data_IF_423828245139
#
_entry.id   IF_423828245139
#
_cell.length_a   1.000
_cell.length_b   1.000
_cell.length_c   1.000
_cell.angle_alpha   90.00
_cell.angle_beta   90.00
_cell.angle_gamma   90.00
#
_symmetry.space_group_name_H-M   'P 1'
#
loop_
_entity.id
_entity.type
_entity.pdbx_description
1 polymer ?
#
# COMPACT_ATOMS: atom_id res chain seq x y z
N UNK A 1 -19.65 9.91 -95.39
CA UNK A 1 -19.23 8.54 -94.91
C UNK A 1 -18.10 8.51 -94.50
N UNK A 2 -17.85 9.10 -93.13
CA UNK A 2 -17.20 8.59 -92.45
C UNK A 2 -17.06 7.82 -91.08
N UNK A 3 -16.00 6.70 -91.61
CA UNK A 3 -15.94 5.43 -90.65
C UNK A 3 -15.32 5.80 -89.62
N UNK A 4 -15.80 5.37 -88.26
CA UNK A 4 -14.98 6.16 -86.98
C UNK A 4 -14.30 4.74 -86.53
N UNK A 5 -12.91 4.42 -86.32
CA UNK A 5 -12.36 3.55 -85.67
C UNK A 5 -12.15 3.74 -84.34
N UNK A 6 -12.73 3.00 -83.82
CA UNK A 6 -12.44 2.35 -81.87
C UNK A 6 -10.83 2.00 -81.93
N UNK A 7 -10.11 2.72 -80.85
CA UNK A 7 -9.32 2.57 -80.57
C UNK A 7 -9.08 1.59 -79.40
N UNK A 8 -9.52 0.36 -78.73
CA UNK A 8 -9.44 0.01 -77.83
C UNK A 8 -7.65 -0.22 -76.47
N UNK A 9 -7.87 0.57 -75.79
CA UNK A 9 -6.50 0.84 -74.96
C UNK A 9 -6.79 0.13 -73.76
N UNK A 10 -5.81 -1.42 -73.60
CA UNK A 10 -5.85 -2.21 -72.41
C UNK A 10 -5.02 -1.35 -71.56
N UNK A 11 -5.76 -0.94 -70.15
CA UNK A 11 -4.51 -0.87 -68.95
C UNK A 11 -4.81 -1.81 -68.06
N UNK A 12 -3.25 -2.48 -68.24
CA UNK A 12 -2.75 -3.57 -67.81
C UNK A 12 -2.34 -2.70 -66.12
N UNK A 13 -3.91 -3.14 -65.19
CA UNK A 13 -3.12 -2.61 -63.66
C UNK A 13 -1.96 -3.56 -62.96
N UNK A 14 -0.78 -3.38 -63.04
CA UNK A 14 0.27 -3.79 -62.08
C UNK A 14 -0.80 -4.12 -60.48
N UNK A 15 -1.28 -4.98 -60.12
CA UNK A 15 -1.36 -5.23 -58.44
C UNK A 15 0.36 -5.44 -57.89
N UNK A 16 0.39 -4.62 -56.92
CA UNK A 16 1.47 -4.14 -56.38
C UNK A 16 0.96 -4.59 -54.69
N UNK A 17 1.31 -5.65 -54.76
CA UNK A 17 0.89 -6.78 -53.86
C UNK A 17 1.92 -6.35 -52.56
N UNK A 18 1.54 -5.52 -51.66
CA UNK A 18 2.73 -5.16 -50.50
C UNK A 18 2.63 -5.84 -49.52
N UNK A 19 3.23 -7.07 -49.64
CA UNK A 19 3.53 -8.11 -48.45
C UNK A 19 4.43 -7.42 -47.37
N UNK A 20 3.11 -6.44 -46.48
CA UNK A 20 3.62 -6.54 -44.79
C UNK A 20 3.65 -7.55 -44.42
N UNK A 21 4.99 -7.83 -44.43
CA UNK A 21 5.62 -9.08 -43.69
C UNK A 21 5.12 -8.51 -41.88
N UNK A 22 4.40 -9.10 -41.73
CA UNK A 22 4.14 -9.24 -39.94
C UNK A 22 5.01 -9.48 -39.31
N UNK A 23 5.81 -8.64 -38.63
CA UNK A 23 6.66 -9.37 -37.67
C UNK A 23 5.89 -9.90 -36.32
N UNK A 24 6.09 -11.35 -36.88
CA UNK A 24 5.49 -11.85 -35.03
C UNK A 24 5.77 -11.11 -33.85
N UNK A 25 5.03 -10.11 -33.51
CA UNK A 25 5.86 -9.62 -32.01
C UNK A 25 5.87 -10.54 -31.13
N UNK A 26 6.87 -10.80 -30.74
CA UNK A 26 7.49 -11.62 -29.36
C UNK A 26 6.15 -12.07 -28.49
N UNK A 27 6.28 -12.84 -28.47
CA UNK A 27 5.24 -13.31 -27.00
C UNK A 27 5.57 -12.34 -25.65
N UNK A 28 4.85 -11.35 -25.29
CA UNK A 28 5.36 -10.36 -23.88
C UNK A 28 5.63 -11.48 -23.03
N UNK A 29 6.36 -11.29 -22.07
CA UNK A 29 6.81 -12.15 -20.91
C UNK A 29 6.06 -11.92 -19.81
N UNK A 30 5.31 -13.04 -19.08
CA UNK A 30 4.44 -13.03 -18.01
C UNK A 30 5.01 -12.76 -16.44
N UNK A 31 4.58 -12.02 -15.80
CA UNK A 31 5.07 -11.18 -14.60
C UNK A 31 4.24 -12.55 -13.72
N UNK A 32 4.94 -13.18 -12.68
CA UNK A 32 4.64 -14.02 -11.81
C UNK A 32 4.63 -13.08 -10.05
N UNK A 33 3.59 -12.26 -9.89
CA UNK A 33 3.65 -11.03 -8.40
C UNK A 33 3.67 -12.09 -7.20
N UNK A 34 4.34 -11.90 -6.64
CA UNK A 34 4.68 -12.10 -5.52
C UNK A 34 4.26 -11.32 -4.25
N UNK A 35 2.92 -11.45 -3.64
CA UNK A 35 2.36 -10.22 -2.72
C UNK A 35 1.12 -11.16 -1.70
N UNK A 36 0.59 -10.01 -1.27
CA UNK A 36 -0.80 -10.79 -0.39
C UNK A 36 -0.34 -11.29 0.83
N UNK A 37 0.89 -10.41 1.53
CA UNK A 37 1.08 -11.23 2.84
C UNK A 37 0.38 -11.87 4.49
N UNK A 38 -0.71 -11.02 4.36
CA UNK A 38 -2.21 -11.26 5.23
C UNK A 38 -3.33 -10.46 5.03
N UNK A 39 -4.18 -10.97 6.12
CA UNK A 39 -5.72 -10.83 5.67
C UNK A 39 -6.82 -10.14 6.89
N UNK A 40 -5.65 -9.72 8.12
CA UNK A 40 -6.22 -9.18 9.17
C UNK A 40 -6.05 -7.82 9.71
N UNK A 41 -4.97 -7.54 8.35
CA UNK A 41 -4.58 -5.69 8.62
C UNK A 41 -4.79 -5.04 6.90
N UNK A 42 -6.02 -4.25 6.97
CA UNK A 42 -6.28 -3.43 5.53
C UNK A 42 -5.35 -3.24 4.88
N UNK A 43 -4.21 -2.37 5.74
CA UNK A 43 -2.42 -1.95 4.97
C UNK A 43 -2.08 -2.85 4.31
N UNK A 44 -1.52 -4.02 5.11
CA UNK A 44 -1.01 -5.24 4.27
C UNK A 44 -2.15 -5.66 3.20
N UNK A 45 -3.09 -5.52 3.43
CA UNK A 45 -4.20 -5.94 2.06
C UNK A 45 -3.70 -4.89 0.73
N UNK A 46 -3.48 -3.86 0.85
CA UNK A 46 -3.61 -2.77 -0.05
C UNK A 46 -2.15 -2.67 -0.05
N UNK A 47 -1.02 -3.52 -0.34
CA UNK A 47 -0.02 -3.70 -1.24
C UNK A 47 -0.18 -4.62 -2.51
N UNK A 48 -1.14 -4.78 -2.41
CA UNK A 48 -1.31 -5.95 -3.59
C UNK A 48 -2.21 -5.40 -4.99
N UNK A 49 -3.43 -4.97 -4.17
CA UNK A 49 -4.03 -4.27 -5.54
C UNK A 49 -3.45 -2.90 -5.53
N UNK A 50 -2.76 -2.17 -5.18
CA UNK A 50 -1.51 -1.26 -5.18
C UNK A 50 -0.47 -1.58 -6.64
N UNK A 51 -0.10 -2.57 -6.26
CA UNK A 51 0.94 -2.75 -7.13
C UNK A 51 0.14 -3.32 -8.37
N UNK A 52 -0.55 -4.53 -8.69
CA UNK A 52 -1.73 -4.90 -9.64
C UNK A 52 -2.52 -3.25 -10.59
N UNK A 53 -2.86 -2.47 -9.77
CA UNK A 53 -3.17 -1.15 -10.31
C UNK A 53 -1.99 -0.56 -11.09
N UNK A 54 -0.71 -0.50 -10.53
CA UNK A 54 0.90 -0.19 -11.19
C UNK A 54 0.89 -0.89 -12.24
N UNK A 55 1.28 -2.03 -12.37
CA UNK A 55 1.17 -3.06 -13.62
C UNK A 55 -0.29 -2.73 -14.20
N UNK A 56 -1.54 -2.54 -13.89
CA UNK A 56 -2.19 -2.39 -15.27
C UNK A 56 -2.20 -0.97 -16.20
N UNK A 57 -1.80 0.22 -15.23
CA UNK A 57 -1.90 1.00 -15.55
C UNK A 57 -0.65 1.52 -16.39
N UNK A 58 0.81 1.22 -16.33
CA UNK A 58 1.80 1.60 -17.09
C UNK A 58 2.50 -0.19 -17.89
N UNK A 59 1.86 -1.29 -17.47
CA UNK A 59 2.23 -2.51 -18.04
C UNK A 59 1.01 -3.29 -18.56
N UNK A 60 -0.19 -2.66 -19.65
CA UNK A 60 -1.22 -3.21 -19.48
C UNK A 60 -1.32 -4.29 -20.37
N UNK A 61 -0.13 -4.72 -21.15
CA UNK A 61 0.01 -5.77 -22.01
C UNK A 61 0.51 -6.75 -21.55
N UNK A 62 1.02 -6.45 -20.19
CA UNK A 62 1.91 -8.25 -19.75
C UNK A 62 0.80 -8.88 -18.74
N UNK A 63 0.76 -10.55 -18.83
CA UNK A 63 0.04 -11.45 -18.30
C UNK A 63 0.60 -11.13 -16.75
N UNK A 64 0.01 -10.81 -15.75
CA UNK A 64 0.27 -10.93 -14.48
C UNK A 64 -0.55 -12.33 -14.06
N UNK A 65 0.08 -12.81 -13.10
CA UNK A 65 -0.89 -14.06 -11.93
C UNK A 65 0.13 -13.84 -10.75
N UNK A 66 -1.13 -14.01 -9.49
CA UNK A 66 -0.88 -13.78 -8.35
C UNK A 66 -0.50 -14.87 -7.53
N UNK A 67 0.94 -15.36 -6.89
CA UNK A 67 1.34 -16.38 -5.89
C UNK A 67 1.44 -15.46 -4.70
N UNK A 68 -0.27 -15.30 -4.06
CA UNK A 68 -0.41 -14.87 -2.73
C UNK A 68 0.60 -15.84 -1.69
N UNK A 69 0.44 -14.90 -0.32
CA UNK A 69 1.08 -15.27 0.76
C UNK A 69 -0.49 -15.69 1.64
N UNK A 70 -1.72 -15.37 1.41
CA UNK A 70 -2.64 -15.16 1.78
C UNK A 70 -3.82 -14.51 1.35
N UNK A 71 -4.90 -15.26 0.78
CA UNK A 71 -6.34 -14.26 0.49
C UNK A 71 -7.63 -14.28 1.12
N UNK A 72 -7.84 -15.33 2.43
CA UNK A 72 -8.75 -15.58 3.03
C UNK A 72 -9.44 -14.03 3.36
N UNK A 73 -10.71 -14.37 4.28
CA UNK A 73 -11.27 -13.54 4.59
C UNK A 73 -12.08 -12.59 3.64
N UNK A 74 -12.37 -13.34 2.46
CA UNK A 74 -13.04 -12.21 1.62
C UNK A 74 -11.86 -11.05 0.37
N UNK A 75 -10.93 -11.41 0.45
CA UNK A 75 -9.62 -10.53 0.22
C UNK A 75 -9.25 -11.12 -1.43
N UNK A 76 -9.91 -12.48 -1.64
CA UNK A 76 -9.98 -12.98 -3.14
C UNK A 76 -11.32 -12.63 -3.64
N UNK A 77 -12.51 -12.19 -3.46
CA UNK A 77 -13.23 -11.80 -3.64
C UNK A 77 -13.21 -10.07 -3.98
N UNK A 78 -12.63 -9.47 -2.86
CA UNK A 78 -12.28 -8.04 -3.35
C UNK A 78 -11.34 -8.18 -4.09
N UNK A 79 -9.94 -8.70 -4.46
CA UNK A 79 -9.47 -8.49 -5.63
C UNK A 79 -10.18 -8.62 -6.98
N UNK A 80 -10.88 -10.04 -7.16
CA UNK A 80 -11.66 -10.51 -7.96
C UNK A 80 -12.94 -9.53 -8.59
N UNK A 81 -13.21 -8.61 -7.49
CA UNK A 81 -14.23 -7.33 -8.46
C UNK A 81 -13.36 -6.59 -8.71
N UNK A 82 -12.29 -6.08 -8.44
CA UNK A 82 -11.21 -5.19 -8.99
C UNK A 82 -10.59 -5.44 -9.94
N UNK A 83 -10.01 -6.65 -9.95
CA UNK A 83 -9.11 -7.38 -11.40
C UNK A 83 -9.78 -8.30 -12.03
N UNK A 84 -11.24 -8.44 -12.10
CA UNK A 84 -12.13 -9.58 -12.98
C UNK A 84 -10.79 -10.77 -13.72
N UNK A 85 -9.47 -10.66 -14.42
CA UNK A 85 -9.04 -11.41 -15.12
C UNK A 85 -7.45 -11.87 -14.26
N UNK A 86 -7.80 -11.13 -12.64
CA UNK A 86 -6.15 -12.00 -12.13
C UNK A 86 -6.49 -13.47 -12.17
N UNK A 87 -5.15 -14.33 -12.51
CA UNK A 87 -5.36 -15.38 -11.95
C UNK A 87 -4.30 -15.13 -10.68
N UNK A 88 -5.13 -15.85 -9.78
CA UNK A 88 -4.22 -16.02 -8.13
C UNK A 88 -4.58 -17.47 -8.28
N UNK A 89 -2.64 -17.63 -7.73
CA UNK A 89 -2.55 -18.82 -7.16
C UNK A 89 -3.64 -19.87 -5.90
N UNK A 90 -3.76 -20.86 -6.37
CA UNK A 90 -4.42 -22.01 -4.91
C UNK A 90 -2.95 -22.53 -4.33
N UNK A 91 -1.61 -22.00 -4.41
CA UNK A 91 -0.56 -22.49 -3.57
C UNK A 91 -0.21 -24.17 -3.59
N UNK A 92 -1.09 -24.90 -4.68
CA UNK A 92 -0.59 -26.35 -4.71
C UNK A 92 0.68 -26.63 -5.47
N UNK A 93 1.90 -27.39 -5.23
CA UNK A 93 2.96 -27.58 -5.68
C UNK A 93 2.56 -27.75 -7.56
N UNK A 94 1.57 -28.63 -7.55
CA UNK A 94 1.64 -28.78 -9.23
C UNK A 94 1.15 -27.29 -10.05
N UNK A 95 0.22 -26.59 -9.44
CA UNK A 95 0.02 -25.08 -9.79
C UNK A 95 1.20 -24.32 -9.84
N UNK A 96 1.72 -24.29 -8.96
CA UNK A 96 3.51 -23.52 -8.11
C UNK A 96 4.34 -23.78 -9.66
N UNK A 97 4.59 -24.98 -9.76
CA UNK A 97 5.57 -25.60 -11.04
C UNK A 97 5.29 -24.94 -12.29
N UNK A 98 4.16 -25.42 -12.56
CA UNK A 98 3.39 -24.96 -13.97
C UNK A 98 3.21 -23.46 -13.58
N UNK A 99 3.16 -22.59 -13.28
CA UNK A 99 3.42 -20.99 -12.80
C UNK A 99 4.86 -20.40 -13.21
N UNK A 100 6.18 -21.32 -12.30
CA UNK A 100 7.38 -21.61 -12.52
C UNK A 100 7.55 -21.52 -13.80
N UNK A 101 7.33 -22.78 -14.65
CA UNK A 101 7.70 -22.73 -16.00
C UNK A 101 7.11 -21.77 -17.01
N UNK A 102 6.15 -21.12 -16.58
CA UNK A 102 5.73 -21.19 -18.06
C UNK A 102 5.56 -19.10 -17.67
N UNK A 103 6.16 -18.87 -16.41
CA UNK A 103 6.45 -17.27 -16.48
C UNK A 103 8.09 -16.71 -16.37
N UNK A 104 7.94 -15.70 -16.70
CA UNK A 104 9.48 -15.12 -17.15
C UNK A 104 10.09 -14.43 -16.10
N UNK A 105 9.27 -13.47 -15.33
CA UNK A 105 9.40 -12.68 -14.17
C UNK A 105 9.20 -13.19 -13.22
N UNK A 106 10.11 -12.70 -11.97
CA UNK A 106 9.38 -12.66 -10.76
C UNK A 106 9.36 -11.41 -9.95
N UNK A 107 8.11 -10.96 -9.66
CA UNK A 107 8.24 -9.36 -9.13
C UNK A 107 7.63 -9.54 -7.62
N UNK A 108 8.89 -9.55 -6.49
CA UNK A 108 8.81 -9.27 -5.90
C UNK A 108 7.55 -8.12 -4.95
N UNK A 109 6.29 -8.22 -4.70
CA UNK A 109 5.91 -6.58 -4.33
C UNK A 109 5.99 -5.98 -2.63
N UNK A 110 5.70 -4.68 -3.21
CA UNK A 110 5.81 -3.95 -1.76
C UNK A 110 5.85 -5.06 -0.25
N UNK A 111 6.06 -4.45 0.79
CA UNK A 111 6.26 -4.68 2.03
C UNK A 111 7.11 -4.75 3.09
N UNK A 112 6.51 -5.62 4.72
CA UNK A 112 7.82 -5.22 6.08
C UNK A 112 8.80 -6.19 5.20
N UNK A 113 9.42 -6.37 4.38
CA UNK A 113 10.46 -7.49 4.21
C UNK A 113 10.68 -7.93 3.06
N UNK A 114 11.57 -9.19 3.10
CA UNK A 114 11.86 -9.72 1.69
C UNK A 114 11.56 -11.19 1.60
N UNK A 115 10.35 -12.10 1.20
CA UNK A 115 10.14 -12.87 0.96
C UNK A 115 10.63 -13.93 0.68
N UNK A 116 11.26 -15.16 1.79
CA UNK A 116 11.95 -16.44 0.98
C UNK A 116 11.79 -17.01 -0.37
N UNK A 117 10.49 -17.12 -0.36
CA UNK A 117 9.83 -17.35 -1.87
C UNK A 117 10.60 -17.32 -2.48
N UNK A 118 11.78 -15.98 -2.96
CA UNK A 118 12.57 -15.57 -4.24
C UNK A 118 12.81 -16.11 -4.39
N UNK A 119 13.83 -16.81 -2.81
CA UNK A 119 15.04 -18.54 -3.11
C UNK A 119 14.42 -19.75 -3.85
N UNK A 120 13.28 -20.09 -3.83
CA UNK A 120 12.43 -21.29 -4.19
C UNK A 120 12.27 -20.24 -6.06
N UNK A 121 11.76 -19.44 -5.94
CA UNK A 121 11.99 -19.27 -7.58
C UNK A 121 13.25 -19.28 -8.00
N UNK A 122 14.33 -18.68 -7.63
CA UNK A 122 15.55 -18.89 -8.65
C UNK A 122 16.08 -20.40 -8.46
N UNK A 123 16.18 -20.87 -7.34
CA UNK A 123 16.31 -22.25 -7.02
C UNK A 123 15.57 -23.77 -8.21
N UNK A 124 14.36 -23.07 -8.55
CA UNK A 124 13.49 -23.70 -9.40
C UNK A 124 13.61 -23.52 -10.67
N UNK A 125 13.70 -22.10 -10.86
CA UNK A 125 14.20 -21.66 -12.44
C UNK A 125 14.95 -20.85 -13.05
N UNK A 126 16.05 -20.23 -11.96
CA UNK A 126 17.22 -19.55 -12.99
C UNK A 126 16.89 -18.17 -13.65
N UNK A 127 15.37 -17.85 -13.37
CA UNK A 127 14.89 -17.19 -14.01
C UNK A 127 14.77 -15.69 -13.34
N UNK A 128 14.91 -14.36 -13.84
CA UNK A 128 15.50 -13.29 -13.21
C UNK A 128 14.12 -12.65 -12.32
N UNK A 129 14.32 -11.81 -11.55
CA UNK A 129 13.37 -11.08 -10.59
C UNK A 129 13.71 -9.37 -9.77
N UNK A 130 12.84 -8.92 -9.66
CA UNK A 130 13.08 -8.06 -8.96
C UNK A 130 12.31 -7.60 -7.54
N UNK A 131 12.72 -6.36 -7.02
CA UNK A 131 11.74 -6.34 -5.70
C UNK A 131 10.92 -4.45 -5.72
N UNK A 132 10.33 -4.82 -5.66
CA UNK A 132 9.22 -3.70 -5.28
C UNK A 132 8.77 -3.04 -4.57
N UNK A 133 9.77 -1.83 -4.16
CA UNK A 133 8.84 -1.11 -2.70
C UNK A 133 8.93 -1.74 -0.72
N UNK A 134 10.05 -2.17 -0.22
CA UNK A 134 10.81 -3.21 0.69
C UNK A 134 11.30 -2.34 1.94
N UNK A 135 10.66 -2.80 3.20
CA UNK A 135 11.76 -2.31 4.16
C UNK A 135 12.71 -3.16 4.10
N UNK A 136 14.11 -3.04 4.24
CA UNK A 136 14.99 -4.18 4.75
C UNK A 136 15.63 -3.70 5.79
N UNK A 137 15.90 -4.71 7.63
CA UNK A 137 16.78 -4.39 8.55
C UNK A 137 18.04 -4.98 8.19
N UNK A 138 18.54 -5.30 7.16
CA UNK A 138 19.71 -5.88 7.21
C UNK A 138 20.71 -7.05 7.48
N UNK A 139 19.16 -8.09 7.21
CA UNK A 139 19.33 -9.56 7.27
C UNK A 139 20.18 -9.98 6.03
N UNK A 140 21.15 -10.64 6.58
CA UNK A 140 22.11 -11.99 5.76
C UNK A 140 21.29 -12.32 4.46
N UNK A 141 20.07 -13.07 5.00
CA UNK A 141 19.37 -13.86 3.46
C UNK A 141 18.95 -12.79 3.25
N UNK A 142 18.40 -11.87 3.28
CA UNK A 142 17.77 -10.37 2.43
C UNK A 142 18.84 -10.03 1.53
N UNK A 143 19.90 -9.64 2.12
CA UNK A 143 21.25 -9.27 1.24
C UNK A 143 21.62 -10.12 0.26
N UNK A 144 21.41 -11.57 0.29
CA UNK A 144 21.61 -12.13 -0.70
C UNK A 144 20.63 -12.11 -1.88
N UNK A 145 19.40 -11.96 -1.13
CA UNK A 145 18.09 -11.87 -2.50
C UNK A 145 18.15 -10.55 -3.07
N UNK A 146 18.58 -9.76 -2.14
CA UNK A 146 19.16 -8.23 -2.79
C UNK A 146 20.20 -8.03 -4.22
N UNK A 147 21.17 -8.86 -3.73
CA UNK A 147 21.78 -8.79 -4.40
C UNK A 147 22.20 -9.50 -6.00
N UNK A 148 21.01 -10.61 -5.71
CA UNK A 148 20.86 -11.59 -6.93
C UNK A 148 19.53 -10.66 -7.86
N UNK A 149 19.12 -9.64 -7.68
CA UNK A 149 18.01 -8.83 -8.07
C UNK A 149 18.65 -8.18 -9.16
N UNK A 150 17.66 -8.38 -9.86
CA UNK A 150 17.75 -7.06 -11.31
C UNK A 150 17.83 -5.73 -10.89
N UNK A 151 16.67 -5.29 -9.64
CA UNK A 151 16.88 -3.83 -9.07
C UNK A 151 15.76 -4.35 -7.43
N UNK A 152 15.94 -3.59 -6.76
CA UNK A 152 15.67 -3.69 -5.76
C UNK A 152 14.69 -1.91 -5.23
N UNK A 153 13.69 -1.78 -5.08
CA UNK A 153 13.12 -0.23 -4.48
C UNK A 153 13.15 -0.36 -2.96
N UNK A 154 13.39 0.37 -2.15
CA UNK A 154 13.18 0.09 -0.67
C UNK A 154 12.20 1.43 -0.68
N UNK A 155 11.11 1.30 0.44
CA UNK A 155 10.02 2.18 0.48
C UNK A 155 10.53 3.42 1.24
N UNK A 156 11.70 3.22 1.86
CA UNK A 156 12.56 4.29 2.89
C UNK A 156 14.07 4.26 2.47
N UNK A 157 14.12 5.57 2.92
CA UNK A 157 15.71 5.86 2.64
C UNK A 157 16.57 5.53 3.38
N UNK A 158 16.11 4.55 4.23
CA UNK A 158 17.11 4.22 5.88
C UNK A 158 17.68 2.77 5.57
N UNK A 159 16.11 2.03 4.81
CA UNK A 159 16.65 0.86 4.20
C UNK A 159 17.66 0.59 2.98
N UNK A 160 17.20 1.85 2.19
CA UNK A 160 18.45 1.79 0.86
C UNK A 160 19.75 2.37 1.69
N UNK A 161 19.91 2.79 2.34
CA UNK A 161 21.18 3.70 3.05
C UNK A 161 21.57 2.50 3.37
N UNK A 162 21.25 1.59 4.42
CA UNK A 162 21.28 0.39 4.88
C UNK A 162 21.76 -0.58 4.21
N UNK A 163 21.43 -0.42 2.95
CA UNK A 163 21.81 -1.55 1.74
C UNK A 163 23.06 -1.30 0.94
N UNK A 164 23.26 0.00 1.06
CA UNK A 164 24.28 0.75 0.33
C UNK A 164 25.95 0.25 1.31
N UNK A 165 25.29 0.67 2.40
CA UNK A 165 26.57 0.58 4.04
C UNK A 165 26.81 -0.95 3.84
N UNK A 166 25.94 -2.10 3.72
CA UNK A 166 26.36 -3.65 3.69
C UNK A 166 26.55 -4.03 1.95
N UNK A 167 27.21 -2.63 1.61
CA UNK A 167 27.84 -3.12 0.21
C UNK A 167 26.91 -4.29 -0.39
N UNK A 168 25.67 -4.06 -0.75
CA UNK A 168 24.70 -4.55 -1.88
C UNK A 168 25.26 -4.46 -3.16
N UNK A 169 24.90 -5.50 -4.04
CA UNK A 169 25.76 -5.50 -5.57
C UNK A 169 24.53 -5.40 -6.00
N UNK A 170 23.15 -5.24 -5.71
CA UNK A 170 22.14 -5.23 -6.87
C UNK A 170 22.50 -4.15 -7.93
N UNK A 171 21.90 -4.20 -9.40
CA UNK A 171 22.60 -3.17 -10.18
C UNK A 171 21.80 -1.87 -10.19
N UNK A 172 20.88 -2.06 -9.91
CA UNK A 172 20.00 -0.73 -9.71
C UNK A 172 19.07 -0.82 -8.27
N UNK A 173 19.69 0.24 -7.47
CA UNK A 173 18.49 0.34 -5.77
C UNK A 173 18.54 1.76 -5.92
N UNK A 174 17.06 1.79 -5.49
CA UNK A 174 16.64 3.18 -5.16
C UNK A 174 15.27 3.26 -4.54
N UNK A 175 15.06 4.77 -4.07
CA UNK A 175 13.61 4.72 -3.11
C UNK A 175 12.58 4.69 -4.26
N UNK A 176 11.81 3.32 -3.70
CA UNK A 176 10.60 3.57 -4.51
C UNK A 176 9.36 3.22 -3.38
N UNK A 177 8.35 4.30 -3.01
CA UNK A 177 7.32 3.95 -1.67
C UNK A 177 6.55 2.94 -1.92
N UNK A 178 6.10 2.66 -1.14
CA UNK A 178 4.87 1.65 -0.60
C UNK A 178 3.80 1.43 -2.04
N UNK A 179 3.72 0.80 -2.43
CA UNK A 179 2.69 0.29 -3.57
C UNK A 179 1.07 0.75 -2.94
N UNK A 180 1.31 0.52 -1.41
CA UNK A 180 -0.23 0.97 -0.85
C UNK A 180 -0.89 2.43 -0.83
N UNK A 181 0.14 3.15 -2.11
CA UNK A 181 0.10 4.60 -2.38
C UNK A 181 -0.43 4.48 -3.41
N UNK A 182 -0.39 3.43 -4.63
CA UNK A 182 -1.60 3.15 -5.61
C UNK A 182 -3.05 1.97 -5.65
N UNK A 183 -2.98 2.33 -4.29
CA UNK A 183 -4.27 1.18 -3.95
C UNK A 183 -5.50 2.25 -4.35
N UNK A 184 -6.53 1.67 -5.16
CA UNK A 184 -7.24 2.09 -6.00
C UNK A 184 -8.76 1.40 -5.54
N UNK A 185 -8.64 0.81 -4.43
CA UNK A 185 -9.81 0.23 -4.31
C UNK A 185 -10.78 1.16 -3.42
N UNK A 186 -11.89 1.20 -3.54
CA UNK A 186 -13.09 2.25 -2.87
C UNK A 186 -14.33 1.67 -2.75
N UNK A 187 -15.40 1.67 -1.84
CA UNK A 187 -16.77 1.10 -1.89
C UNK A 187 -17.35 1.86 -1.40
N UNK A 188 -17.38 2.87 -2.49
CA UNK A 188 -17.90 4.53 -1.55
C UNK A 188 -19.44 4.27 -1.43
N UNK A 189 -20.24 3.73 -1.91
CA UNK A 189 -21.51 3.40 -1.64
C UNK A 189 -21.92 2.92 -0.52
N UNK A 190 -21.22 1.73 0.13
CA UNK A 190 -21.16 1.24 1.54
C UNK A 190 -20.63 1.88 2.42
N UNK A 191 -19.42 3.07 1.87
CA UNK A 191 -19.17 3.84 3.35
C UNK A 191 -19.94 4.99 3.50
N UNK A 192 -20.52 5.82 2.19
CA UNK A 192 -21.32 7.03 2.13
C UNK A 192 -22.67 6.66 3.11
N UNK A 193 -22.92 5.15 2.90
CA UNK A 193 -24.26 4.31 3.74
C UNK A 193 -24.19 4.60 5.05
N UNK A 194 -22.56 3.81 5.49
CA UNK A 194 -22.32 4.07 6.93
C UNK A 194 -22.34 5.14 7.84
N UNK A 195 -21.43 6.09 7.11
CA UNK A 195 -21.46 7.33 7.51
C UNK A 195 -22.43 8.14 8.09
N UNK A 196 -23.61 7.96 7.06
CA UNK A 196 -24.85 8.48 7.34
C UNK A 196 -25.76 7.49 8.53
N UNK A 197 -25.72 6.48 8.78
CA UNK A 197 -25.95 5.48 9.61
C UNK A 197 -25.60 6.31 10.95
N UNK A 198 -24.44 6.41 10.98
CA UNK A 198 -23.55 7.07 12.47
C UNK A 198 -23.60 8.35 12.56
N UNK A 199 -24.24 8.94 12.04
CA UNK A 199 -24.09 10.55 11.94
C UNK A 199 -22.71 11.12 11.47
N UNK A 200 -21.88 10.66 10.51
CA UNK A 200 -20.27 11.68 10.03
C UNK A 200 -20.68 11.46 8.68
N UNK A 201 -20.61 13.55 8.72
CA UNK A 201 -20.41 13.71 7.85
C UNK A 201 -19.22 14.43 6.56
N UNK A 202 -19.29 14.43 5.25
CA UNK A 202 -17.59 14.19 4.64
C UNK A 202 -17.18 15.69 4.63
N UNK A 203 -16.00 15.84 5.45
CA UNK A 203 -15.41 16.81 5.59
C UNK A 203 -15.23 17.18 7.03
N UNK A 204 -16.33 16.71 7.68
CA UNK A 204 -16.61 17.03 9.08
C UNK A 204 -16.03 16.19 10.19
N UNK A 205 -15.26 14.97 9.99
CA UNK A 205 -14.60 14.19 10.92
C UNK A 205 -13.53 14.18 10.69
N UNK A 206 -12.42 13.49 12.03
CA UNK A 206 -11.12 13.19 11.35
C UNK A 206 -11.13 11.42 11.94
N UNK A 207 -10.33 11.17 11.42
CA UNK A 207 -9.83 9.04 12.04
C UNK A 207 -8.64 9.00 13.10
N UNK A 208 -8.94 8.34 13.69
CA UNK A 208 -8.27 7.98 14.51
C UNK A 208 -7.56 6.91 14.49
N UNK A 209 -6.65 5.94 14.74
CA UNK A 209 -6.14 4.60 14.68
C UNK A 209 -4.60 4.75 15.82
N UNK A 210 -5.06 4.22 17.10
CA UNK A 210 -3.71 3.41 18.07
C UNK A 210 -3.59 2.22 17.68
N UNK A 211 -2.22 2.23 18.22
CA UNK A 211 -1.36 1.08 17.74
C UNK A 211 -0.87 0.58 18.85
N UNK A 212 -0.46 -0.70 19.74
CA UNK A 212 0.10 -1.25 20.61
C UNK A 212 1.72 -1.30 19.70
N UNK A 213 2.80 -1.36 20.39
CA UNK A 213 4.53 -1.58 19.89
C UNK A 213 4.35 -2.52 18.97
N UNK A 214 3.70 -3.56 19.56
CA UNK A 214 3.87 -5.03 18.47
C UNK A 214 2.35 -5.40 18.42
N UNK A 215 1.64 -5.75 17.05
CA UNK A 215 1.01 -6.14 17.50
C UNK A 215 0.45 -7.69 18.21
N UNK A 216 -0.69 -8.07 18.42
CA UNK A 216 -0.91 -9.08 19.48
C UNK A 216 -1.40 -9.80 18.71
N UNK A 217 -0.72 -10.61 17.50
CA UNK A 217 -1.32 -11.28 16.44
C UNK A 217 -2.02 -13.28 17.24
N UNK A 218 -1.54 -13.31 18.31
CA UNK A 218 -2.29 -14.52 19.60
C UNK A 218 -3.65 -13.98 19.90
N UNK A 219 -3.99 -12.68 19.54
CA UNK A 219 -5.41 -12.35 19.79
C UNK A 219 -6.19 -12.14 18.53
N UNK A 220 -5.73 -12.13 17.27
CA UNK A 220 -6.57 -11.72 15.88
C UNK A 220 -5.99 -13.33 14.87
N UNK A 221 -5.57 -14.49 15.59
CA UNK A 221 -4.68 -15.11 14.25
C UNK A 221 -4.63 -16.61 14.94
N UNK A 222 -5.39 -17.58 15.12
CA UNK A 222 -5.19 -19.04 15.46
C UNK A 222 -4.05 -19.71 15.63
N UNK A 223 -3.37 -19.32 15.05
CA UNK A 223 -1.87 -20.41 14.73
C UNK A 223 -0.73 -19.50 15.45
N UNK A 224 -1.06 -18.59 16.11
CA UNK A 224 -0.13 -17.53 16.82
C UNK A 224 0.07 -17.98 18.30
N UNK A 225 0.72 -18.67 19.13
CA UNK A 225 1.07 -18.63 20.22
C UNK A 225 1.24 -17.04 20.87
N UNK A 226 0.38 -17.26 22.38
CA UNK A 226 0.83 -16.03 23.41
C UNK A 226 2.27 -15.83 23.73
N UNK A 227 2.89 -14.59 23.34
CA UNK A 227 4.16 -13.97 23.79
C UNK A 227 4.43 -12.98 25.01
N UNK A 228 4.75 -13.91 26.30
CA UNK A 228 4.36 -12.78 27.63
C UNK A 228 5.24 -11.34 27.10
N UNK A 229 6.63 -11.82 26.27
CA UNK A 229 7.63 -11.00 26.68
C UNK A 229 7.14 -9.57 25.88
N UNK A 230 6.17 -10.14 24.67
CA UNK A 230 5.90 -8.33 23.88
C UNK A 230 4.43 -8.06 24.52
N UNK A 231 3.45 -9.25 25.61
CA UNK A 231 2.54 -8.73 25.69
C UNK A 231 3.05 -7.12 27.13
N UNK A 232 4.14 -7.62 28.02
CA UNK A 232 4.63 -6.86 28.87
C UNK A 232 4.96 -5.57 28.16
N UNK A 233 5.40 -5.68 27.26
CA UNK A 233 6.62 -4.67 26.37
C UNK A 233 5.20 -3.73 26.06
N UNK A 234 3.86 -4.69 25.48
CA UNK A 234 2.56 -3.48 24.80
C UNK A 234 2.34 -2.84 26.44
N UNK A 235 1.64 -3.54 27.37
CA UNK A 235 1.21 -2.85 28.50
C UNK A 235 2.12 -2.28 29.13
N UNK A 236 3.56 -2.51 29.07
CA UNK A 236 4.40 -0.79 29.64
C UNK A 236 4.17 0.19 28.56
N UNK A 237 3.82 0.29 27.43
CA UNK A 237 4.10 1.27 26.70
C UNK A 237 2.67 1.94 25.91
N UNK A 238 1.83 1.23 26.36
CA UNK A 238 0.16 1.32 25.92
C UNK A 238 -0.44 2.89 26.00
N UNK A 239 0.19 3.68 26.93
CA UNK A 239 -0.68 4.41 28.10
C UNK A 239 0.08 5.41 27.18
N UNK A 240 1.88 5.45 27.50
CA UNK A 240 2.67 6.71 27.02
C UNK A 240 2.47 6.63 25.39
N UNK A 241 2.25 6.03 24.82
CA UNK A 241 1.71 6.08 23.15
C UNK A 241 0.69 6.16 22.66
N UNK A 242 -0.11 6.05 23.73
CA UNK A 242 -1.69 5.84 22.90
C UNK A 242 -2.21 7.77 24.15
N UNK A 243 -1.98 7.95 24.68
CA UNK A 243 -2.65 9.41 25.85
C UNK A 243 -2.39 10.53 24.21
N UNK A 244 -1.00 10.61 24.24
CA UNK A 244 -1.09 11.80 23.20
C UNK A 244 -2.35 11.66 22.29
N UNK A 245 -2.51 10.69 21.60
CA UNK A 245 -3.59 10.41 20.75
C UNK A 245 -4.62 10.65 21.44
N UNK A 246 -5.35 10.34 22.46
CA UNK A 246 -6.27 10.52 23.08
C UNK A 246 -6.62 12.10 23.39
N UNK A 247 -6.05 12.75 23.65
CA UNK A 247 -5.51 14.20 23.74
C UNK A 247 -6.05 15.36 22.68
N UNK A 248 -5.30 14.53 21.44
CA UNK A 248 -5.74 15.15 20.30
C UNK A 248 -6.90 14.81 19.59
N UNK A 249 -7.73 13.78 20.03
CA UNK A 249 -8.85 13.62 20.07
C UNK A 249 -9.94 14.38 21.06
N UNK A 250 -9.53 14.56 22.29
CA UNK A 250 -10.35 15.66 22.60
C UNK A 250 -10.19 16.91 22.04
N UNK A 251 -8.94 17.60 21.87
CA UNK A 251 -8.71 18.92 21.48
C UNK A 251 -9.75 18.88 20.24
N UNK A 252 -9.49 18.01 19.31
CA UNK A 252 -10.41 18.46 18.09
C UNK A 252 -11.70 18.51 18.46
N UNK A 253 -11.90 18.11 19.03
CA UNK A 253 -13.72 18.11 19.43
C UNK A 253 -14.23 19.44 20.52
N UNK A 254 -13.00 19.89 21.36
CA UNK A 254 -13.23 20.63 21.71
C UNK A 254 -13.07 22.29 21.24
N UNK A 255 -12.30 22.05 20.17
CA UNK A 255 -11.43 23.37 19.86
C UNK A 255 -12.24 23.46 18.39
N UNK A 256 -12.76 22.48 17.60
CA UNK A 256 -13.40 22.63 16.55
C UNK A 256 -14.78 22.24 15.88
N UNK A 257 -15.58 22.13 15.28
CA UNK A 257 -16.65 21.57 14.84
C UNK A 257 -16.93 20.37 14.56
N UNK A 258 -15.47 19.26 14.23
CA UNK A 258 -15.41 18.34 13.88
C UNK A 258 -15.49 17.64 14.95
N UNK A 259 -15.88 16.21 14.42
CA UNK A 259 -16.34 14.97 14.97
C UNK A 259 -15.05 13.65 15.26
N UNK A 260 -15.16 12.90 15.85
CA UNK A 260 -13.71 11.90 15.36
C UNK A 260 -14.66 10.55 15.12
N UNK A 261 -13.63 9.84 14.69
CA UNK A 261 -13.89 8.10 14.01
C UNK A 261 -12.91 7.68 14.61
N UNK A 262 -13.12 6.88 16.06
CA UNK A 262 -11.80 5.97 16.23
C UNK A 262 -11.97 4.78 15.63
N UNK A 263 -11.22 4.31 14.69
CA UNK A 263 -11.03 3.19 13.39
C UNK A 263 -9.89 2.43 13.66
N UNK A 264 -9.92 0.90 13.44
CA UNK A 264 -8.85 0.27 12.99
C UNK A 264 -8.05 0.24 11.54
N UNK A 265 -7.09 -0.12 11.77
CA UNK A 265 -6.07 -0.67 10.46
C UNK A 265 -5.72 -2.24 10.64
N UNK A 266 -5.95 -2.95 11.71
CA UNK A 266 -5.74 -4.22 12.34
C UNK A 266 -6.76 -4.96 12.66
N UNK A 267 -6.97 -6.16 13.05
CA UNK A 267 -8.55 -6.64 13.80
C UNK A 267 -7.78 -6.79 15.51
N UNK A 268 -7.30 -6.46 15.89
CA UNK A 268 -6.74 -6.30 17.17
C UNK A 268 -7.43 -4.73 17.81
N UNK A 269 -7.60 -3.66 16.78
CA UNK A 269 -7.39 -2.51 16.96
C UNK A 269 -8.51 -1.80 17.49
N UNK A 270 -9.97 -2.36 17.18
CA UNK A 270 -11.68 -2.59 17.76
C UNK A 270 -11.50 -2.12 19.12
N UNK A 271 -11.16 -2.93 19.93
CA UNK A 271 -10.61 -3.60 21.64
C UNK A 271 -9.81 -2.33 22.22
N UNK A 272 -9.14 -2.19 21.19
CA UNK A 272 -8.22 -0.84 21.63
C UNK A 272 -8.33 0.27 21.85
N UNK A 273 -8.74 0.42 20.81
CA UNK A 273 -9.84 2.01 20.49
C UNK A 273 -10.63 2.16 22.02
N UNK A 274 -11.33 1.48 22.21
CA UNK A 274 -12.43 1.32 23.13
C UNK A 274 -11.59 1.33 24.29
N UNK A 275 -10.80 0.98 24.97
CA UNK A 275 -10.21 0.54 25.93
C UNK A 275 -9.15 1.85 26.55
N UNK A 276 -8.84 2.06 25.70
CA UNK A 276 -7.68 2.84 25.53
C UNK A 276 -7.99 4.47 25.34
N UNK A 277 -9.01 4.97 24.29
CA UNK A 277 -9.14 6.19 24.05
C UNK A 277 -10.97 5.74 24.16
N UNK A 278 -11.35 5.57 23.82
CA UNK A 278 -12.87 5.99 23.93
C UNK A 278 -14.00 5.48 25.77
N UNK A 279 -13.21 4.65 26.50
CA UNK A 279 -14.39 5.11 27.80
C UNK A 279 -13.19 5.60 28.75
N UNK A 280 -12.15 6.15 28.20
CA UNK A 280 -11.32 7.50 29.00
C UNK A 280 -11.69 8.62 28.17
N UNK A 281 -12.64 8.73 27.81
CA UNK A 281 -12.93 10.20 26.85
C UNK A 281 -13.73 10.77 28.30
N UNK A 282 -13.82 11.99 28.17
CA UNK A 282 -14.64 12.83 28.80
C UNK A 282 -16.31 13.24 28.31
N UNK A 283 -17.29 13.41 29.06
CA UNK A 283 -18.78 12.72 28.68
C UNK A 283 -19.17 13.66 27.06
N UNK A 284 -18.61 15.11 27.22
CA UNK A 284 -18.82 15.98 26.41
C UNK A 284 -17.99 16.14 25.42
N UNK A 285 -17.27 14.92 25.27
CA UNK A 285 -16.48 14.63 24.30
C UNK A 285 -16.78 13.67 22.97
N UNK A 286 -17.39 12.26 24.47
CA UNK A 286 -17.27 10.82 23.92
C UNK A 286 -19.23 11.06 23.09
N UNK A 287 -19.46 12.01 23.30
CA UNK A 287 -20.72 12.48 22.13
C UNK A 287 -20.60 12.72 20.76
N UNK A 288 -19.44 13.40 20.84
CA UNK A 288 -19.29 13.07 19.41
C UNK A 288 -18.13 12.55 18.55
N UNK A 289 -17.67 11.26 19.30
CA UNK A 289 -17.13 10.65 18.94
C UNK A 289 -17.83 9.27 18.37
N UNK A 290 -17.09 8.32 17.62
CA UNK A 290 -17.86 7.43 16.72
C UNK A 290 -16.31 5.99 17.12
N UNK A 291 -16.88 5.28 17.69
CA UNK A 291 -15.92 4.31 17.91
C UNK A 291 -16.80 2.84 17.01
N UNK A 292 -15.71 2.12 16.13
CA UNK A 292 -16.19 1.67 15.26
C UNK A 292 -15.74 -0.07 15.90
N UNK A 293 -16.60 -0.58 16.29
CA UNK A 293 -17.09 -2.04 16.70
C UNK A 293 -16.25 -2.86 16.03
N UNK A 294 -16.76 -2.76 14.46
CA UNK A 294 -16.27 -4.20 13.67
C UNK A 294 -15.23 -3.99 13.18
N UNK A 295 -14.53 -4.81 12.49
CA UNK A 295 -13.21 -4.85 11.16
C UNK A 295 -14.12 -4.67 9.99
N UNK A 296 -13.00 -3.75 9.16
CA UNK A 296 -13.42 -3.89 7.77
C UNK A 296 -12.42 -4.21 6.92
N UNK A 297 -12.75 -4.15 5.50
CA UNK A 297 -11.77 -4.48 4.44
C UNK A 297 -11.56 -2.77 4.24
N UNK A 298 -10.99 -3.23 3.50
CA UNK A 298 -9.49 -1.76 2.33
C UNK A 298 -10.46 -1.65 1.72
N UNK A 299 -11.71 -1.65 0.99
CA UNK A 299 -12.01 -1.05 -0.18
C UNK A 299 -13.10 -0.01 0.52
N UNK A 300 -13.76 -0.50 1.80
CA UNK A 300 -14.65 0.25 2.40
C UNK A 300 -13.75 1.37 3.26
N UNK A 301 -12.64 0.68 4.21
CA UNK A 301 -12.23 1.97 4.87
C UNK A 301 -11.62 2.87 3.81
N UNK A 302 -11.44 2.87 2.66
CA UNK A 302 -10.97 3.53 1.97
C UNK A 302 -11.59 5.02 2.07
N UNK A 303 -12.87 3.93 1.17
CA UNK A 303 -14.22 5.09 0.92
C UNK A 303 -14.60 6.15 2.12
N UNK A 304 -14.65 5.18 3.51
CA UNK A 304 -14.41 6.32 4.58
C UNK A 304 -12.99 7.22 4.68
N UNK A 305 -11.86 7.15 4.36
CA UNK A 305 -11.19 7.63 4.95
C UNK A 305 -11.00 8.86 3.37
N UNK A 306 -11.56 8.96 2.47
CA UNK A 306 -11.46 9.72 1.49
C UNK A 306 -12.66 10.77 1.78
N UNK A 307 -13.74 10.76 2.45
CA UNK A 307 -15.14 11.60 2.58
C UNK A 307 -14.08 12.38 4.34
N UNK A 308 -13.10 12.11 5.22
CA UNK A 308 -12.55 12.41 6.30
C UNK A 308 -11.67 13.46 6.04
N UNK A 309 -12.17 14.48 7.07
CA UNK A 309 -11.16 15.40 6.84
C UNK A 309 -9.52 15.75 7.34
N UNK A 310 -9.09 14.51 7.23
CA UNK A 310 -7.63 13.99 7.84
C UNK A 310 -7.78 12.55 8.98
N UNK A 311 -6.02 12.17 8.96
CA UNK A 311 -5.99 10.67 9.99
C UNK A 311 -5.20 11.08 10.92
N UNK A 312 -4.85 10.58 12.19
CA UNK A 312 -3.76 10.46 12.82
C UNK A 312 -3.43 9.27 13.72
N UNK A 313 -2.32 8.77 13.67
CA UNK A 313 -2.65 7.53 14.76
C UNK A 313 -1.50 7.32 14.55
N UNK A 314 -0.92 5.58 14.71
CA UNK A 314 0.34 5.01 15.54
C UNK A 314 0.31 3.83 14.22
N UNK A 315 -0.68 4.21 13.33
CA UNK A 315 0.09 3.11 12.19
C UNK A 315 0.30 3.63 10.70
N UNK A 316 0.55 3.11 9.99
CA UNK A 316 1.35 3.67 8.32
C UNK A 316 0.32 3.71 7.21
N UNK A 317 0.22 2.18 6.86
CA UNK A 317 -0.61 2.48 5.81
C UNK A 317 -2.16 2.98 5.66
N UNK A 318 -2.82 2.86 6.87
CA UNK A 318 -3.74 3.58 7.08
C UNK A 318 -3.77 5.68 5.98
N UNK A 319 -2.62 5.97 7.16
CA UNK A 319 -2.04 7.13 6.60
C UNK A 319 -1.47 7.35 5.09
N UNK A 320 -1.13 6.26 4.71
CA UNK A 320 -0.44 6.25 3.09
C UNK A 320 -1.78 5.91 2.12
N UNK A 321 -2.60 5.63 2.82
CA UNK A 321 -4.11 5.65 1.68
C UNK A 321 -4.56 6.67 2.41
N UNK A 322 -4.61 7.71 2.90
CA UNK A 322 -5.09 8.80 2.81
C UNK A 322 -4.29 9.58 2.19
N UNK A 323 -2.99 9.67 2.21
CA UNK A 323 -2.20 10.38 1.35
C UNK A 323 -2.21 10.40 0.01
N UNK A 324 -2.60 9.19 -0.79
CA UNK A 324 -2.55 8.80 -2.24
C UNK A 324 -3.85 9.45 -2.49
N UNK A 325 -4.57 9.72 -1.59
CA UNK A 325 -5.89 10.52 -2.02
C UNK A 325 -5.97 11.93 -1.69
N UNK A 326 -5.04 12.33 -1.32
CA UNK A 326 -4.73 13.84 -1.05
C UNK A 326 -5.32 14.23 0.08
N UNK A 327 -5.84 13.20 1.41
CA UNK A 327 -6.10 13.62 2.54
C UNK A 327 -4.49 13.60 3.40
N UNK A 328 -4.52 14.68 4.28
CA UNK A 328 -4.09 14.72 5.09
C UNK A 328 -3.96 13.65 6.21
N UNK A 329 -2.98 13.49 6.80
CA UNK A 329 -2.47 12.08 7.47
C UNK A 329 -1.41 12.51 8.48
N UNK A 330 -1.44 12.41 9.61
CA UNK A 330 -0.28 12.39 10.85
C UNK A 330 -0.04 10.92 11.28
N UNK A 331 1.11 10.55 10.99
CA UNK A 331 1.77 9.25 11.40
C UNK A 331 2.65 8.92 13.03
N UNK A 332 2.33 8.77 13.94
CA UNK A 332 3.06 8.57 15.44
C UNK A 332 4.04 7.16 15.24
N UNK A 333 5.47 6.87 15.18
CA UNK A 333 5.84 5.76 15.39
C UNK A 333 6.55 5.73 16.55
N UNK A 334 7.47 4.54 16.47
CA UNK A 334 8.23 3.94 17.89
C UNK A 334 9.18 3.13 17.06
N UNK A 335 10.16 2.58 17.83
CA UNK A 335 11.29 1.66 17.13
C UNK A 335 10.77 0.35 17.21
N UNK A 336 10.07 -0.53 17.43
CA UNK A 336 9.82 -1.27 17.15
C UNK A 336 9.07 -1.67 15.33
N UNK A 337 8.47 -0.43 15.11
CA UNK A 337 7.63 -0.34 13.62
C UNK A 337 9.11 -0.38 12.67
N UNK A 338 10.10 -0.56 12.73
CA UNK A 338 11.51 -0.08 11.98
C UNK A 338 11.86 0.71 11.20
N UNK A 339 12.38 0.95 10.10
CA UNK A 339 12.23 2.23 9.23
C UNK A 339 10.91 2.83 8.65
N UNK A 340 10.17 1.97 8.82
CA UNK A 340 9.09 2.80 7.64
C UNK A 340 8.13 4.06 7.82
N UNK A 341 8.25 4.38 8.89
CA UNK A 341 7.65 5.75 9.40
C UNK A 341 8.53 6.66 8.65
N UNK A 342 9.76 6.91 8.19
CA UNK A 342 10.90 7.69 7.48
C UNK A 342 10.47 7.71 6.26
N UNK A 343 9.89 7.38 5.58
CA UNK A 343 8.93 7.26 4.56
C UNK A 343 8.20 8.47 4.62
N UNK A 344 7.67 9.09 5.34
CA UNK A 344 7.23 10.21 5.30
C UNK A 344 7.91 11.77 5.14
N UNK A 345 8.92 11.52 5.62
CA UNK A 345 10.49 12.04 5.55
C UNK A 345 11.00 12.62 3.65
N UNK A 346 10.34 11.09 3.46
CA UNK A 346 11.00 11.29 2.24
C UNK A 346 10.15 11.60 1.01
N UNK A 347 8.92 11.54 1.48
CA UNK A 347 7.84 12.23 0.58
C UNK A 347 7.44 13.79 0.77
N UNK A 348 8.56 14.76 1.98
CA UNK A 348 8.23 15.45 2.47
C UNK A 348 7.16 16.10 3.50
N UNK A 349 6.90 15.21 4.17
CA UNK A 349 5.84 15.51 5.64
C UNK A 349 6.71 14.69 6.76
N UNK A 350 7.68 15.87 7.09
CA UNK A 350 8.66 15.87 8.20
C UNK A 350 8.00 16.27 9.61
N UNK A 351 6.64 17.14 8.91
CA UNK A 351 6.21 17.52 10.12
C UNK A 351 5.07 17.26 10.48
N UNK A 352 4.68 16.10 9.64
CA UNK A 352 3.69 14.85 9.96
C UNK A 352 4.02 13.63 10.58
N UNK A 353 5.46 13.99 10.96
CA UNK A 353 6.11 12.50 11.52
C UNK A 353 6.14 12.74 12.72
N UNK A 354 5.90 12.19 14.00
CA UNK A 354 6.27 11.99 15.39
C UNK A 354 6.52 10.93 15.92
N UNK A 355 8.05 10.76 16.96
CA UNK A 355 8.52 10.01 16.98
C UNK A 355 8.23 9.92 18.77
N UNK A 356 7.86 8.46 19.18
CA UNK A 356 7.38 8.69 20.64
C UNK A 356 8.34 8.30 21.27
N UNK A 357 9.56 7.47 21.26
CA UNK A 357 10.68 6.96 22.38
C UNK A 357 11.69 8.69 21.93
N UNK A 358 11.09 10.02 21.22
CA UNK A 358 11.50 10.71 21.94
C UNK A 358 10.49 12.27 22.11
N UNK A 359 9.29 11.53 22.61
CA UNK A 359 8.08 12.32 23.06
C UNK A 359 7.85 13.49 22.28
N UNK A 360 7.99 13.19 20.85
CA UNK A 360 7.63 14.24 20.18
C UNK A 360 6.53 14.04 20.00
N UNK A 361 5.35 13.31 20.01
CA UNK A 361 3.98 13.26 19.65
C UNK A 361 3.20 13.75 20.83
N UNK A 362 4.11 13.51 22.27
CA UNK A 362 3.73 14.38 23.43
C UNK A 362 3.28 15.85 23.49
N UNK A 363 4.44 16.48 22.54
CA UNK A 363 4.46 17.63 22.36
C UNK A 363 3.86 18.22 21.11
N UNK A 364 4.48 17.86 20.33
CA UNK A 364 3.58 18.25 18.65
C UNK A 364 2.36 17.27 17.77
N UNK A 365 2.08 16.55 18.69
CA UNK A 365 0.73 15.83 18.10
C UNK A 365 -0.41 16.80 18.05
N UNK A 366 -1.49 17.70 18.95
CA UNK A 366 -2.19 18.22 19.33
C UNK A 366 -2.11 19.24 17.88
N UNK A 367 -1.38 20.44 18.49
CA UNK A 367 -1.09 21.48 17.42
C UNK A 367 -0.85 20.98 16.00
N UNK A 368 -0.17 19.81 15.90
CA UNK A 368 -0.68 19.71 13.85
C UNK A 368 -1.93 18.95 14.07
N UNK A 369 -2.22 18.26 14.45
CA UNK A 369 -3.82 17.97 13.57
C UNK A 369 -5.04 18.75 14.27
N UNK A 370 -4.25 19.87 15.24
CA UNK A 370 -5.66 21.05 14.77
C UNK A 370 -4.68 22.03 13.83
N UNK A 371 -3.96 22.08 13.54
CA UNK A 371 -3.24 22.97 12.03
C UNK A 371 -4.16 21.79 10.71
N UNK A 372 -4.36 20.96 10.77
CA UNK A 372 -4.84 20.47 9.82
C UNK A 372 -6.19 20.87 9.75
N UNK A 373 -6.74 20.55 11.09
CA UNK A 373 -8.29 20.62 11.46
C UNK A 373 -8.85 22.87 10.97
N UNK A 374 -7.92 23.43 11.50
CA UNK A 374 -8.05 24.47 10.79
C UNK A 374 -7.42 25.29 9.21
N UNK A 375 -7.11 24.25 8.86
CA UNK A 375 -6.27 24.75 7.48
C UNK A 375 -6.27 23.37 6.63
N UNK A 376 -7.83 22.91 6.40
CA UNK A 376 -7.46 21.66 5.71
C UNK A 376 -7.44 21.97 4.44
N UNK A 377 -7.81 23.33 3.29
CA UNK A 377 -6.87 23.50 1.87
C UNK A 377 -5.69 23.39 2.25
N UNK A 378 -5.01 23.74 3.00
CA UNK A 378 -3.82 23.93 3.07
C UNK A 378 -2.62 22.43 3.37
N UNK A 379 -3.71 21.87 3.94
CA UNK A 379 -3.38 20.49 4.48
C UNK A 379 -3.70 19.68 3.35
N UNK A 380 -4.57 19.32 2.63
CA UNK A 380 -4.82 19.00 0.57
C UNK A 380 -4.40 19.70 0.13
N UNK A 381 -3.44 20.51 0.21
CA UNK A 381 -2.71 20.79 -0.99
C UNK A 381 -1.10 20.13 -0.54
N UNK A 382 -0.67 20.15 1.02
CA UNK A 382 0.41 19.58 0.98
C UNK A 382 0.01 18.23 0.69
N UNK A 383 -0.70 17.58 1.29
CA UNK A 383 -0.86 15.89 1.05
C UNK A 383 -0.79 15.62 -0.59
N UNK A 384 -1.66 16.45 -1.42
CA UNK A 384 -1.04 16.28 -2.76
C UNK A 384 0.33 16.33 -3.51
N UNK A 385 0.70 17.14 -2.37
CA UNK A 385 2.42 17.28 -3.21
C UNK A 385 3.24 16.20 -2.69
N UNK A 386 3.12 15.93 -1.87
CA UNK A 386 3.52 14.33 -1.21
C UNK A 386 3.06 13.67 -1.80
N UNK A 387 1.60 13.02 -2.33
CA UNK A 387 1.23 11.79 -3.32
C UNK A 387 2.19 12.29 -4.99
N UNK A 388 2.09 13.61 -5.12
CA UNK A 388 2.91 13.64 -6.90
C UNK A 388 4.50 13.01 -6.50
N UNK A 389 5.16 13.23 -5.08
CA UNK A 389 6.32 12.42 -5.17
C UNK A 389 6.21 11.07 -5.26
N UNK A 390 5.25 10.30 -4.58
CA UNK A 390 4.92 9.36 -4.14
C UNK A 390 4.88 8.43 -6.12
N UNK A 391 4.19 9.15 -6.26
CA UNK A 391 2.89 8.78 -7.76
C UNK A 391 4.57 8.76 -8.82
N UNK A 392 5.51 9.92 -8.69
CA UNK A 392 6.48 9.97 -9.70
C UNK A 392 7.80 8.75 -9.42
N UNK A 393 7.90 8.68 -8.31
CA UNK A 393 8.72 7.03 -7.34
C UNK A 393 7.99 5.96 -8.12
N UNK A 394 6.92 5.76 -7.92
CA UNK A 394 5.98 4.14 -8.51
C UNK A 394 6.14 4.15 -10.15
N UNK A 395 6.00 5.89 -10.54
CA UNK A 395 6.19 5.57 -12.51
C UNK A 395 7.80 4.99 -12.68
N UNK A 396 8.99 5.26 -11.63
CA UNK A 396 9.93 5.11 -12.25
C UNK A 396 10.20 3.53 -11.96
N UNK A 397 9.78 3.18 -11.12
CA UNK A 397 9.71 1.53 -10.92
C UNK A 397 8.98 0.78 -11.56
N UNK A 398 7.96 1.12 -12.21
CA UNK A 398 7.16 0.96 -13.13
C UNK A 398 8.44 0.68 -14.77
N UNK A 399 8.97 1.87 -14.99
CA UNK A 399 9.58 1.97 -15.90
C UNK A 399 10.83 1.27 -16.16
N UNK A 400 11.59 0.89 -14.90
CA UNK A 400 12.52 -0.19 -14.42
C UNK A 400 12.29 -1.56 -14.99
N UNK A 401 10.82 -1.74 -14.56
CA UNK A 401 10.37 -2.85 -14.90
C UNK A 401 10.19 -3.52 -16.18
N UNK A 402 9.62 -2.43 -16.92
CA UNK A 402 9.54 -2.58 -18.10
C UNK A 402 10.26 -2.63 -19.02
N UNK A 403 11.77 -1.82 -18.90
CA UNK A 403 13.34 -1.77 -19.47
C UNK A 403 13.65 -3.21 -19.19
N UNK A 404 13.57 -3.90 -17.86
CA UNK A 404 14.34 -5.70 -17.73
C UNK A 404 13.34 -6.59 -18.42
N UNK A 405 11.89 -6.49 -18.57
CA UNK A 405 10.87 -7.30 -19.46
C UNK A 405 11.55 -6.79 -20.73
N UNK A 406 11.55 -6.55 -21.40
CA UNK A 406 11.61 -5.76 -22.92
C UNK A 406 13.21 -6.16 -22.85
N UNK A 407 13.99 -6.11 -22.46
CA UNK A 407 15.53 -6.67 -23.09
C UNK A 407 15.97 -8.04 -22.79
#
# INVERSE_FOLDING_TARGET
MQRRRFIHTALTAAAVTSLASAQSAKPRKKILLRSSWQTVNIGDIAHTPGMLHLLEKYLPDYEVTLWPGNVDNGVDAMLMKRFPKLKILENGDAELNEAFASHDFLLHGSGPGISSSVNLWVQKTGKPYGIGGVTWGGTESGLKIINGAQFAFFRDSVSLALAKEKNATCPLMEFGPDATFACDLVDDDAAAAWLSEVGLEEGKFMCCIPKLRITPYWEIKDNVKFDPKKHARNEEMKEHDIAPLRNAVIAVVRETPMKMLLCPEDASQMKLNKEMIYDKLPEDVKAKVVWRENYWLTDFAQGVYNRSAGLFGNEQHSPIMCISHGIPAIVCRYAEQTSKGFMWKDIGLSEWLFDHDKDEAEKGLVPAVLGIANDLPGAKAKALQAKGVADDRMKRMMDVLRAELEG
#
